data_IF_386495030491
#
_entry.id   IF_386495030491
#
_cell.length_a   1.000
_cell.length_b   1.000
_cell.length_c   1.000
_cell.angle_alpha   90.00
_cell.angle_beta   90.00
_cell.angle_gamma   90.00
#
_symmetry.space_group_name_H-M   'P 1'
#
loop_
_entity.id
_entity.type
_entity.pdbx_description
1 polymer ?
#
# COMPACT_ATOMS: atom_id res chain seq x y z
N UNK A 1 -6.65 -26.17 11.49
CA UNK A 1 -4.98 -25.27 12.23
C UNK A 1 -3.85 -25.98 11.35
N UNK A 2 -3.48 -24.96 11.18
CA UNK A 2 -2.25 -24.62 10.26
C UNK A 2 -1.94 -23.60 9.77
N UNK A 3 -0.83 -22.40 10.46
CA UNK A 3 -0.58 -21.26 10.53
C UNK A 3 0.38 -21.76 9.03
N UNK A 4 0.60 -20.29 7.76
CA UNK A 4 0.25 -21.20 6.67
C UNK A 4 1.54 -19.87 6.03
N UNK A 5 3.04 -20.33 7.10
CA UNK A 5 4.58 -19.79 6.41
C UNK A 5 4.98 -20.99 6.68
N UNK A 6 4.30 -22.22 6.62
CA UNK A 6 4.85 -23.22 7.51
C UNK A 6 5.97 -25.00 6.66
N UNK A 7 6.15 -24.97 5.26
CA UNK A 7 6.40 -26.02 4.76
C UNK A 7 6.49 -26.37 3.50
N UNK A 8 6.36 -25.19 2.46
CA UNK A 8 7.40 -25.01 1.17
C UNK A 8 7.55 -23.56 0.46
N UNK A 9 8.63 -23.02 0.44
CA UNK A 9 9.09 -21.79 0.40
C UNK A 9 8.42 -21.07 -0.98
N UNK A 10 8.15 -21.73 -1.74
CA UNK A 10 7.56 -21.50 -2.84
C UNK A 10 6.27 -20.73 -2.62
N UNK A 11 4.97 -20.73 -1.58
CA UNK A 11 4.06 -20.58 -1.60
C UNK A 11 4.32 -18.76 -0.48
N UNK A 12 5.38 -18.84 -0.01
CA UNK A 12 5.72 -17.53 0.42
C UNK A 12 5.56 -16.84 -0.81
N UNK A 13 6.69 -16.97 -1.38
CA UNK A 13 7.10 -16.17 -2.89
C UNK A 13 5.52 -16.18 -3.44
N UNK A 14 4.97 -16.87 -3.83
CA UNK A 14 3.48 -16.33 -4.40
C UNK A 14 2.96 -15.53 -3.56
N UNK A 15 2.70 -15.54 -2.06
CA UNK A 15 1.73 -14.75 -1.57
C UNK A 15 2.64 -12.78 -1.29
N UNK A 16 4.02 -13.54 -1.08
CA UNK A 16 4.63 -12.18 -1.11
C UNK A 16 4.12 -11.37 -2.89
N UNK A 17 4.93 -11.81 -3.60
CA UNK A 17 4.56 -11.45 -5.18
C UNK A 17 3.36 -10.99 -5.40
N UNK A 18 1.82 -11.74 -5.09
CA UNK A 18 0.81 -11.25 -5.13
C UNK A 18 1.08 -10.10 -4.53
N UNK A 19 0.82 -10.08 -3.33
CA UNK A 19 0.62 -8.82 -1.94
C UNK A 19 1.46 -7.69 -2.89
N UNK A 20 2.96 -7.64 -2.68
CA UNK A 20 3.62 -6.56 -3.44
C UNK A 20 3.72 -5.85 -4.61
N UNK A 21 3.07 -6.97 -5.69
CA UNK A 21 2.70 -6.40 -6.80
C UNK A 21 1.79 -5.77 -7.16
N UNK A 22 0.37 -6.62 -6.61
CA UNK A 22 -0.75 -6.02 -6.81
C UNK A 22 -1.52 -4.74 -5.80
N UNK A 23 -0.57 -5.52 -4.37
CA UNK A 23 -1.34 -4.52 -3.37
C UNK A 23 -0.51 -3.34 -3.30
N UNK A 24 0.72 -3.59 -2.90
CA UNK A 24 1.95 -2.20 -2.73
C UNK A 24 1.80 -1.42 -4.35
N UNK A 25 2.22 -2.39 -5.56
CA UNK A 25 2.03 -0.99 -6.94
C UNK A 25 0.19 -0.24 -6.10
N UNK A 26 -0.67 -0.93 -5.92
CA UNK A 26 -1.57 -0.12 -6.17
C UNK A 26 -1.79 0.91 -4.64
N UNK A 27 -1.42 0.07 -3.68
CA UNK A 27 -0.92 1.48 -2.56
C UNK A 27 -0.24 2.15 -2.81
N UNK A 28 0.68 2.15 -3.59
CA UNK A 28 1.83 3.41 -3.55
C UNK A 28 1.03 4.43 -4.68
N UNK A 29 0.16 4.09 -5.91
CA UNK A 29 -0.43 4.63 -6.84
C UNK A 29 -1.09 5.69 -5.80
N UNK A 30 -1.70 5.26 -5.15
CA UNK A 30 -2.92 5.47 -4.21
C UNK A 30 -2.75 6.75 -3.65
N UNK A 31 -1.92 6.25 -2.67
CA UNK A 31 -1.11 7.10 -2.08
C UNK A 31 -0.44 8.53 -2.58
N UNK A 32 0.70 8.00 -3.73
CA UNK A 32 0.26 9.74 -4.74
C UNK A 32 -0.71 10.27 -4.58
N UNK A 33 -1.92 9.49 -5.35
CA UNK A 33 -3.20 10.48 -5.77
C UNK A 33 -3.89 11.39 -4.72
N UNK A 34 -3.90 10.92 -3.20
CA UNK A 34 -4.18 11.38 -2.29
C UNK A 34 -3.63 12.51 -1.78
N UNK A 35 -1.62 12.35 -2.22
CA UNK A 35 -1.24 13.89 -1.92
C UNK A 35 -1.62 14.62 -2.61
N UNK A 36 -1.84 14.22 -3.92
CA UNK A 36 -2.04 15.40 -5.31
C UNK A 36 -3.61 16.38 -4.99
N UNK A 37 -4.17 15.54 -4.54
CA UNK A 37 -5.50 16.47 -4.15
C UNK A 37 -5.69 17.47 -2.73
N UNK A 38 -4.47 17.00 -2.39
CA UNK A 38 -4.45 17.82 -1.12
C UNK A 38 -5.79 17.14 0.07
N UNK A 39 -6.08 16.53 -0.02
CA UNK A 39 -6.82 15.57 1.10
C UNK A 39 -6.52 15.08 2.21
N UNK A 40 -6.89 15.12 3.58
CA UNK A 40 -6.59 14.79 4.93
C UNK A 40 -6.15 13.11 5.39
N UNK A 41 -4.96 12.72 5.80
CA UNK A 41 -3.96 11.99 5.52
C UNK A 41 -5.28 10.83 6.66
N UNK A 42 -6.25 11.38 7.09
CA UNK A 42 -7.13 10.13 7.55
C UNK A 42 -7.75 9.34 6.30
N UNK A 43 -8.22 9.75 5.30
CA UNK A 43 -8.91 9.04 3.88
C UNK A 43 -8.16 8.10 3.26
N UNK A 44 -6.34 8.35 3.54
CA UNK A 44 -4.88 7.15 3.24
C UNK A 44 -5.72 5.72 4.03
N UNK A 45 -6.15 5.92 5.29
CA UNK A 45 -6.23 5.07 6.46
C UNK A 45 -7.27 4.17 5.84
N UNK A 46 -8.51 4.72 5.21
CA UNK A 46 -9.71 4.28 5.17
C UNK A 46 -9.09 3.59 3.51
N UNK A 47 -8.82 4.19 2.83
CA UNK A 47 -8.35 4.07 1.48
C UNK A 47 -7.28 2.43 1.26
N UNK A 48 -6.15 2.64 2.05
CA UNK A 48 -6.01 1.20 2.33
C UNK A 48 -6.29 0.22 3.39
N UNK A 49 -7.22 0.00 4.00
CA UNK A 49 -8.05 -0.42 5.16
C UNK A 49 -9.14 -1.52 3.40
N UNK A 50 -9.97 -0.76 2.88
CA UNK A 50 -10.13 -1.16 1.90
C UNK A 50 -9.70 -2.34 0.52
N UNK A 51 -8.16 -1.04 0.38
CA UNK A 51 -7.23 -2.25 -0.25
C UNK A 51 -6.77 -3.48 0.10
N UNK A 52 -6.61 -3.38 1.72
CA UNK A 52 -6.20 -4.48 2.36
C UNK A 52 -7.11 -6.02 2.09
N UNK A 53 -8.51 -5.14 2.49
CA UNK A 53 -9.64 -6.38 2.04
C UNK A 53 -9.93 -6.48 1.02
N UNK A 54 -9.71 -5.78 -0.36
CA UNK A 54 -9.50 -6.42 -1.43
C UNK A 54 -8.39 -7.21 -1.86
N UNK A 55 -6.94 -7.41 -1.56
CA UNK A 55 -5.54 -8.50 -1.63
C UNK A 55 -6.25 -9.35 -0.40
N UNK A 56 -6.93 -9.11 0.57
CA UNK A 56 -7.70 -10.82 1.46
C UNK A 56 -8.06 -11.12 0.48
N UNK A 57 -9.40 -10.63 -0.25
CA UNK A 57 -10.31 -11.28 -0.95
C UNK A 57 -9.39 -12.08 -2.00
N UNK A 58 -8.70 -11.61 -2.48
CA UNK A 58 -7.81 -12.57 -4.06
C UNK A 58 -7.30 -13.16 -3.14
N UNK A 59 -6.45 -13.30 -1.71
CA UNK A 59 -5.67 -14.47 -1.06
C UNK A 59 -7.19 -15.77 -0.76
N UNK A 60 -7.84 -15.16 -0.76
CA UNK A 60 -9.06 -15.90 -0.30
C UNK A 60 -9.63 -16.98 -1.73
N UNK A 61 -9.98 -16.06 -2.85
CA UNK A 61 -10.07 -16.75 -3.77
C UNK A 61 -9.27 -17.72 -4.42
N UNK A 62 -7.70 -16.92 -4.90
CA UNK A 62 -7.08 -17.75 -5.28
C UNK A 62 -6.21 -18.87 -4.64
N UNK A 63 -6.13 -18.73 -3.22
CA UNK A 63 -5.16 -20.13 -2.26
C UNK A 63 -6.44 -20.69 -1.42
N UNK A 64 -7.94 -20.28 -1.55
CA UNK A 64 -8.61 -20.68 -0.65
C UNK A 64 -8.31 -20.61 1.04
N UNK A 65 -7.71 -20.04 1.22
CA UNK A 65 -6.91 -19.34 2.67
C UNK A 65 -8.14 -19.00 4.02
N UNK A 66 -8.21 -19.51 5.01
CA UNK A 66 -9.06 -18.81 6.14
C UNK A 66 -9.02 -17.26 6.08
N UNK A 67 -10.21 -16.60 5.97
CA UNK A 67 -10.55 -14.94 5.58
C UNK A 67 -10.53 -14.91 7.28
N UNK A 68 -10.19 -15.27 8.30
CA UNK A 68 -10.04 -14.63 9.66
C UNK A 68 -8.85 -15.23 10.62
N UNK A 69 -7.80 -14.79 9.65
CA UNK A 69 -6.18 -14.71 10.36
C UNK A 69 -6.04 -13.11 10.83
N UNK A 70 -6.58 -13.20 12.05
CA UNK A 70 -5.91 -11.64 12.42
C UNK A 70 -4.78 -10.78 12.23
N UNK A 71 -3.72 -11.61 12.11
CA UNK A 71 -2.22 -11.49 12.25
C UNK A 71 -1.88 -11.52 10.34
N UNK A 72 -2.70 -12.21 9.71
CA UNK A 72 -2.11 -12.29 8.17
C UNK A 72 -2.87 -10.41 8.34
N UNK A 73 -4.15 -10.28 7.97
CA UNK A 73 -4.94 -9.01 7.81
C UNK A 73 -3.92 -7.78 8.53
N UNK A 74 -3.35 -7.74 9.88
CA UNK A 74 -2.55 -6.80 10.11
C UNK A 74 -0.83 -6.50 9.40
N UNK A 75 -0.59 -7.73 8.86
CA UNK A 75 0.66 -7.69 8.06
C UNK A 75 0.32 -7.22 7.06
N UNK A 76 -0.83 -7.75 6.32
CA UNK A 76 -1.09 -6.86 5.01
C UNK A 76 -1.89 -5.27 4.97
N UNK A 77 -1.91 -4.85 6.24
CA UNK A 77 -2.28 -3.62 6.21
C UNK A 77 -0.81 -2.90 6.08
N UNK A 78 -0.41 -3.19 7.16
CA UNK A 78 0.69 -2.35 7.46
C UNK A 78 1.62 -2.35 6.27
N UNK A 79 2.04 -3.42 5.73
CA UNK A 79 2.58 -3.31 4.50
C UNK A 79 2.12 -2.76 3.53
N UNK A 80 1.16 -2.58 3.19
CA UNK A 80 0.14 -1.44 1.98
C UNK A 80 0.02 -0.08 2.73
N UNK A 81 0.20 0.02 3.99
CA UNK A 81 -0.14 1.16 5.24
C UNK A 81 1.61 1.93 4.76
N UNK A 82 2.53 1.15 4.72
CA UNK A 82 4.06 1.56 4.63
C UNK A 82 4.29 2.04 3.06
N UNK A 83 3.88 1.49 2.38
CA UNK A 83 4.04 1.59 0.90
C UNK A 83 3.08 2.83 -0.11
N UNK A 84 1.61 3.45 0.55
CA UNK A 84 0.90 4.38 0.67
C UNK A 84 1.63 5.27 1.56
N UNK A 85 2.42 5.62 2.31
CA UNK A 85 3.24 6.82 2.85
C UNK A 85 4.40 6.89 2.51
N UNK A 86 5.00 5.73 1.87
CA UNK A 86 6.03 6.34 1.11
C UNK A 86 5.63 6.71 -0.20
N UNK A 87 4.17 6.55 -0.72
CA UNK A 87 4.04 7.22 -2.36
C UNK A 87 3.42 8.72 -1.90
N UNK A 88 2.86 8.82 -0.76
CA UNK A 88 2.15 10.01 -0.01
C UNK A 88 3.52 11.04 0.03
N UNK A 89 4.74 10.72 1.36
CA UNK A 89 5.60 11.84 1.11
C UNK A 89 6.07 12.06 0.00
N UNK A 90 6.13 11.24 -1.00
CA UNK A 90 7.43 11.79 -2.14
C UNK A 90 6.42 12.89 -3.06
N UNK A 91 5.05 12.52 -3.47
CA UNK A 91 3.97 13.29 -3.68
C UNK A 91 4.09 14.71 -2.97
N UNK A 92 4.18 15.01 -1.79
CA UNK A 92 4.14 16.11 -1.33
C UNK A 92 5.42 16.61 -1.43
N UNK A 93 6.72 16.18 -1.35
CA UNK A 93 7.95 16.78 -1.73
C UNK A 93 8.00 17.37 -3.03
N UNK A 94 7.70 16.64 -4.40
CA UNK A 94 7.20 16.88 -5.62
C UNK A 94 6.47 18.35 -5.33
N UNK A 95 5.19 18.42 -4.40
CA UNK A 95 4.36 19.35 -4.75
C UNK A 95 5.10 20.75 -3.94
N UNK A 96 5.27 20.77 -3.25
CA UNK A 96 6.80 21.46 -2.50
C UNK A 96 7.46 22.16 -3.56
N UNK A 97 8.27 21.53 -4.40
CA UNK A 97 9.13 21.48 -5.84
C UNK A 97 8.53 22.31 -6.73
N UNK A 98 7.58 21.91 -6.61
CA UNK A 98 6.61 22.36 -8.41
C UNK A 98 6.15 23.84 -7.83
N UNK A 99 5.14 23.55 -6.71
CA UNK A 99 4.10 25.31 -6.39
C UNK A 99 5.72 26.57 -5.92
N UNK A 100 6.34 26.04 -5.43
CA UNK A 100 7.88 27.13 -5.17
C UNK A 100 8.77 27.26 -6.20
N UNK A 101 8.34 26.10 -7.34
CA UNK A 101 9.73 26.49 -8.43
C UNK A 101 10.24 27.91 -8.99
N UNK A 102 8.97 28.38 -8.82
CA UNK A 102 9.14 30.50 -9.52
C UNK A 102 10.10 31.24 -8.34
N UNK A 103 10.65 30.86 -6.88
CA UNK A 103 11.89 31.44 -6.71
C UNK A 103 12.72 31.26 -6.79
N UNK A 104 12.86 30.38 -7.41
CA UNK A 104 14.46 29.47 -7.92
C UNK A 104 14.94 30.28 -9.20
N UNK A 105 13.95 30.51 -9.67
CA UNK A 105 14.78 31.10 -11.41
C UNK A 105 14.56 32.47 -11.37
N UNK A 106 14.17 33.52 -10.11
CA UNK A 106 14.52 34.99 -9.88
C UNK A 106 15.67 35.04 -9.65
N UNK A 107 16.93 34.02 -8.95
CA UNK A 107 18.00 34.14 -8.56
C UNK A 107 19.25 34.26 -9.72
N UNK A 108 18.78 34.06 -10.91
CA UNK A 108 19.73 33.52 -11.94
C UNK A 108 19.95 34.70 -12.89
#
# INVERSE_FOLDING_TARGET
MTGIFDTIPGEIWTYAVLTFALGGAAARVTGQAIAETWKPYWQLIWYMLLLAAAVRFFHFALFSEPLLSPLHYLGTFVLLMAMAALGHYQARVRQMRSQYGWRTQQIR
#
